data_IF_412804138409
#
_entry.id   IF_412804138409
#
_cell.length_a   1.000
_cell.length_b   1.000
_cell.length_c   1.000
_cell.angle_alpha   90.00
_cell.angle_beta   90.00
_cell.angle_gamma   90.00
#
_symmetry.space_group_name_H-M   'P 1'
#
loop_
_entity.id
_entity.type
_entity.pdbx_description
1 polymer ?
#
# COMPACT_ATOMS: atom_id res chain seq x y z
N UNK A 1 -19.08 -9.48 -21.57
CA UNK A 1 -20.26 -9.59 -20.58
C UNK A 1 -19.52 -8.60 -19.79
N UNK A 2 -20.28 -7.36 -19.36
CA UNK A 2 -20.22 -6.32 -18.29
C UNK A 2 -20.91 -6.64 -17.37
N UNK A 3 -19.83 -7.15 -16.46
CA UNK A 3 -20.86 -7.60 -15.19
C UNK A 3 -20.86 -6.21 -14.49
N UNK A 4 -22.31 -6.10 -13.82
CA UNK A 4 -23.38 -4.99 -13.79
C UNK A 4 -22.47 -5.27 -12.71
N UNK A 5 -22.45 -3.86 -11.53
CA UNK A 5 -21.94 -3.87 -10.44
C UNK A 5 -22.58 -3.51 -9.39
N UNK A 6 -23.67 -4.13 -8.44
CA UNK A 6 -24.53 -4.20 -7.62
C UNK A 6 -23.72 -2.97 -6.89
N UNK A 7 -24.72 -2.30 -6.34
CA UNK A 7 -24.53 -1.35 -5.46
C UNK A 7 -23.90 -2.02 -3.30
N UNK A 8 -23.16 -2.34 -3.45
CA UNK A 8 -22.65 -3.27 -1.87
C UNK A 8 -23.20 -1.91 -1.62
N UNK A 9 -23.85 -2.38 0.10
CA UNK A 9 -23.52 -1.74 1.25
C UNK A 9 -22.11 -0.94 1.72
N UNK A 10 -21.98 0.17 2.44
CA UNK A 10 -20.82 0.79 2.43
C UNK A 10 -19.94 -0.24 2.99
N UNK A 11 -20.36 -0.91 4.37
CA UNK A 11 -19.29 -1.79 5.22
C UNK A 11 -18.60 -2.66 4.51
N UNK A 12 -18.85 -3.24 3.00
CA UNK A 12 -18.73 -4.22 2.84
C UNK A 12 -17.41 -4.36 1.52
N UNK A 13 -17.09 -3.04 1.38
CA UNK A 13 -16.07 -2.54 0.41
C UNK A 13 -14.80 -2.11 1.11
N UNK A 14 -13.49 -2.62 1.55
CA UNK A 14 -12.46 -2.13 1.57
C UNK A 14 -11.62 -1.53 0.76
N UNK A 15 -11.58 -1.46 -0.25
CA UNK A 15 -11.13 -0.50 -1.25
C UNK A 15 -12.25 -0.23 -2.37
N UNK A 16 -12.30 1.03 -2.63
CA UNK A 16 -13.17 1.37 -3.75
C UNK A 16 -12.93 2.70 -4.71
N UNK A 17 -12.20 2.16 -6.01
CA UNK A 17 -11.72 3.64 -7.02
C UNK A 17 -12.88 3.73 -8.02
N UNK A 18 -12.69 5.04 -8.27
CA UNK A 18 -14.08 5.63 -9.29
C UNK A 18 -13.42 6.60 -9.98
N UNK A 19 -13.50 6.59 -11.16
CA UNK A 19 -13.15 7.35 -12.34
C UNK A 19 -11.56 7.88 -11.86
N UNK A 20 -10.98 7.03 -11.86
CA UNK A 20 -9.18 7.70 -11.64
C UNK A 20 -8.64 7.39 -12.76
N UNK A 21 -8.33 8.62 -12.71
CA UNK A 21 -7.42 9.28 -14.16
C UNK A 21 -6.11 9.94 -13.29
N UNK A 22 -4.77 9.59 -13.98
CA UNK A 22 -3.64 9.61 -13.81
C UNK A 22 -2.54 10.48 -14.62
N UNK A 23 -2.42 11.72 -14.56
CA UNK A 23 -1.94 12.49 -15.70
C UNK A 23 -0.25 12.20 -15.31
N UNK A 24 0.43 11.78 -16.68
CA UNK A 24 1.58 11.48 -16.76
C UNK A 24 2.06 13.01 -17.37
N UNK A 25 3.48 13.68 -17.08
CA UNK A 25 4.81 14.38 -17.25
C UNK A 25 4.00 14.96 -18.79
N UNK A 26 4.37 16.20 -18.89
CA UNK A 26 4.11 16.54 -20.37
C UNK A 26 5.43 15.97 -21.16
N UNK A 27 4.95 16.09 -22.34
CA UNK A 27 6.37 14.97 -23.28
C UNK A 27 6.88 13.40 -23.39
N UNK A 28 6.09 12.87 -22.50
CA UNK A 28 5.29 11.78 -22.52
C UNK A 28 4.77 10.57 -23.79
N UNK A 29 4.99 10.13 -24.10
CA UNK A 29 4.47 9.66 -25.15
C UNK A 29 2.17 9.53 -25.71
N UNK A 30 2.18 9.52 -24.03
CA UNK A 30 0.77 9.23 -23.48
C UNK A 30 0.71 10.08 -22.14
N UNK A 31 -1.24 10.71 -22.38
CA UNK A 31 -1.13 11.83 -21.73
C UNK A 31 -1.70 10.72 -20.07
N UNK A 32 -1.88 9.70 -20.56
CA UNK A 32 -2.38 9.30 -18.71
C UNK A 32 -1.66 7.76 -18.49
N UNK A 33 -1.08 7.97 -17.24
CA UNK A 33 -1.02 6.55 -17.09
C UNK A 33 -2.01 5.22 -16.94
N UNK A 34 -3.05 5.81 -16.63
CA UNK A 34 -4.86 4.89 -15.68
C UNK A 34 -5.50 6.21 -16.68
N UNK A 35 -6.21 5.59 -17.57
CA UNK A 35 -7.65 6.56 -17.54
C UNK A 35 -8.79 6.03 -17.13
N UNK A 36 -9.75 6.52 -16.37
CA UNK A 36 -11.02 6.11 -16.23
C UNK A 36 -11.51 4.90 -15.59
N UNK A 37 -10.31 4.29 -14.41
CA UNK A 37 -10.81 3.11 -14.02
C UNK A 37 -11.81 2.93 -12.73
N UNK A 38 -12.33 2.06 -12.80
CA UNK A 38 -13.57 1.98 -11.73
C UNK A 38 -13.23 0.57 -11.19
N UNK A 39 -13.07 0.08 -9.84
CA UNK A 39 -13.04 -1.30 -9.01
C UNK A 39 -13.21 -0.99 -7.55
N UNK A 40 -14.17 -2.05 -7.62
CA UNK A 40 -14.23 -2.35 -5.92
C UNK A 40 -13.69 -3.79 -5.42
N UNK A 41 -12.71 -3.62 -4.44
CA UNK A 41 -11.88 -5.11 -3.38
C UNK A 41 -12.99 -4.74 -2.59
N UNK A 42 -13.80 -5.72 -2.36
CA UNK A 42 -14.60 -6.34 -0.83
C UNK A 42 -13.61 -6.89 0.28
N UNK A 43 -14.26 -6.89 1.12
CA UNK A 43 -13.78 -7.39 2.88
C UNK A 43 -13.41 -8.96 2.51
N UNK A 44 -12.59 -9.25 2.47
CA UNK A 44 -11.81 -11.02 2.59
C UNK A 44 -12.03 -11.46 1.21
N UNK A 45 -11.92 -10.52 -0.03
CA UNK A 45 -12.05 -10.52 -1.55
C UNK A 45 -10.48 -10.22 -2.06
N UNK A 46 -9.90 -11.50 -2.59
CA UNK A 46 -8.53 -11.16 -3.51
C UNK A 46 -8.81 -11.06 -4.70
N UNK A 47 -8.36 -9.13 -5.38
CA UNK A 47 -8.34 -8.88 -6.12
C UNK A 47 -7.12 -8.71 -6.93
N UNK A 48 -6.77 -9.65 -8.48
CA UNK A 48 -5.90 -9.54 -8.99
C UNK A 48 -6.07 -8.21 -10.47
N UNK A 49 -5.07 -7.68 -10.58
CA UNK A 49 -4.58 -6.67 -11.56
C UNK A 49 -3.67 -7.06 -12.82
N UNK A 50 -4.12 -7.87 -13.52
CA UNK A 50 -3.30 -8.01 -14.71
C UNK A 50 -3.16 -7.30 -16.31
N UNK A 51 -2.18 -7.00 -16.73
CA UNK A 51 -1.69 -6.37 -17.59
C UNK A 51 -0.43 -6.38 -18.12
N UNK A 52 0.51 -5.81 -19.76
CA UNK A 52 1.45 -5.87 -19.90
C UNK A 52 2.45 -4.37 -19.06
N UNK A 53 3.43 -4.88 -19.13
CA UNK A 53 4.61 -3.91 -18.42
C UNK A 53 3.78 -2.23 -19.32
N UNK A 54 4.57 -1.74 -17.69
CA UNK A 54 3.85 0.08 -18.25
C UNK A 54 2.23 0.20 -18.49
N UNK A 55 1.80 -0.64 -18.21
CA UNK A 55 -0.07 -0.84 -17.87
C UNK A 55 -0.65 0.10 -17.30
N UNK A 56 0.03 0.66 -16.47
CA UNK A 56 -0.07 1.57 -14.88
C UNK A 56 -0.19 0.61 -13.81
N UNK A 57 -0.48 -0.56 -13.60
CA UNK A 57 -1.06 -0.99 -12.47
C UNK A 57 -0.17 -0.94 -11.50
N UNK A 58 1.39 -0.29 -11.20
CA UNK A 58 2.24 0.20 -10.37
C UNK A 58 1.39 1.60 -9.73
N UNK A 59 1.16 2.41 -11.05
CA UNK A 59 0.68 3.48 -10.94
C UNK A 59 -0.60 3.77 -10.05
N UNK A 60 -1.47 2.73 -10.29
CA UNK A 60 -2.83 2.04 -9.65
C UNK A 60 -2.64 1.97 -7.98
N UNK A 61 -1.56 1.04 -8.03
CA UNK A 61 -0.98 1.42 -6.36
C UNK A 61 -0.25 1.79 -5.93
N UNK A 62 0.55 2.87 -6.29
CA UNK A 62 0.79 4.32 -5.89
C UNK A 62 0.16 4.55 -5.47
N UNK A 63 -0.70 4.84 -6.22
CA UNK A 63 -2.05 6.02 -6.03
C UNK A 63 -3.01 5.64 -4.96
N UNK A 64 -3.27 4.31 -4.88
CA UNK A 64 -3.83 4.04 -3.40
C UNK A 64 -3.12 3.88 -2.53
N UNK A 65 -1.76 4.02 -1.98
CA UNK A 65 -0.89 3.78 -1.19
C UNK A 65 -0.61 5.89 -0.79
N UNK A 66 -1.36 6.73 -2.05
CA UNK A 66 -1.21 8.04 -1.91
C UNK A 66 0.24 8.18 -2.18
N UNK A 67 1.34 7.44 -2.75
CA UNK A 67 2.73 7.11 -3.05
C UNK A 67 3.04 7.91 -4.72
N UNK A 68 2.11 8.65 -5.23
CA UNK A 68 2.38 8.79 -6.38
C UNK A 68 3.57 10.05 -6.41
N UNK A 69 4.97 9.95 -7.37
CA UNK A 69 5.92 10.90 -7.39
C UNK A 69 5.03 12.11 -7.87
N UNK A 70 5.89 13.18 -7.35
CA UNK A 70 5.43 14.72 -7.21
C UNK A 70 5.03 15.12 -8.93
N UNK A 71 6.07 14.27 -9.83
CA UNK A 71 5.35 14.86 -10.94
C UNK A 71 4.51 14.04 -11.92
N UNK A 72 3.65 13.46 -11.19
CA UNK A 72 2.30 12.77 -11.31
C UNK A 72 1.47 13.26 -10.38
N UNK A 73 0.27 13.35 -11.02
CA UNK A 73 -0.95 13.54 -10.06
C UNK A 73 -2.31 13.02 -10.52
N UNK A 74 -3.31 12.43 -9.65
CA UNK A 74 -4.54 12.53 -9.83
C UNK A 74 -5.12 13.39 -10.50
N UNK A 75 -5.80 13.72 -11.40
CA UNK A 75 -6.46 14.92 -12.28
C UNK A 75 -7.95 14.59 -12.24
N UNK A 76 -8.48 13.20 -12.17
CA UNK A 76 -10.06 12.88 -11.94
C UNK A 76 -10.02 11.84 -10.99
N UNK A 77 -11.34 11.83 -10.21
CA UNK A 77 -11.63 10.15 -9.70
C UNK A 77 -11.53 10.36 -8.08
N UNK A 78 -12.01 9.44 -7.34
CA UNK A 78 -11.68 8.83 -5.68
C UNK A 78 -11.36 8.07 -5.65
N UNK A 79 -10.35 7.76 -4.48
CA UNK A 79 -10.36 6.55 -4.06
C UNK A 79 -10.23 6.54 -2.72
N UNK A 80 -11.24 5.61 -1.96
CA UNK A 80 -11.62 5.26 -1.05
C UNK A 80 -11.09 4.27 -0.22
N UNK A 81 -10.52 4.14 0.92
CA UNK A 81 -9.89 3.43 1.70
C UNK A 81 -11.20 3.24 3.11
N UNK A 82 -11.55 1.69 3.23
CA UNK A 82 -12.74 1.76 4.26
C UNK A 82 -13.38 2.95 4.39
N UNK A 83 -14.02 3.43 3.26
CA UNK A 83 -15.38 4.37 3.16
C UNK A 83 -14.34 5.90 3.45
N UNK A 84 -13.05 6.02 3.24
CA UNK A 84 -12.40 7.31 3.99
C UNK A 84 -11.97 7.72 2.36
N UNK A 85 -12.17 8.74 1.80
CA UNK A 85 -11.53 9.46 0.16
C UNK A 85 -10.26 9.60 0.63
N UNK A 86 -9.10 9.17 0.18
CA UNK A 86 -7.79 9.76 0.53
C UNK A 86 -7.19 10.24 -0.47
N UNK A 87 -7.77 10.81 -1.40
CA UNK A 87 -7.26 11.85 -2.81
C UNK A 87 -7.08 13.36 -1.77
N UNK A 88 -6.39 14.04 -2.04
CA UNK A 88 -6.16 15.18 -1.41
C UNK A 88 -5.79 15.28 0.05
N UNK A 89 -6.06 14.16 0.61
CA UNK A 89 -5.22 14.32 2.44
C UNK A 89 -4.29 14.09 2.54
N UNK A 90 -4.44 15.36 3.39
CA UNK A 90 -2.75 15.25 4.40
C UNK A 90 -1.56 14.67 4.78
N UNK A 91 -0.65 14.72 4.52
CA UNK A 91 0.23 13.65 4.64
C UNK A 91 0.34 13.02 6.17
N UNK A 92 0.07 13.48 7.35
CA UNK A 92 -0.36 13.20 8.53
C UNK A 92 -1.20 12.37 8.76
N UNK A 93 -2.62 12.30 7.52
CA UNK A 93 -3.52 11.65 8.13
C UNK A 93 -3.26 10.83 7.43
N UNK A 94 -2.72 10.61 5.85
CA UNK A 94 -2.29 9.62 5.31
C UNK A 94 -1.72 8.42 5.97
N UNK A 95 -0.27 9.21 6.66
CA UNK A 95 0.47 8.37 7.31
C UNK A 95 -0.07 7.39 8.81
N UNK A 96 -1.30 8.29 9.03
CA UNK A 96 -2.31 7.12 10.46
C UNK A 96 -2.89 6.16 9.45
N UNK A 97 -3.28 6.43 8.27
CA UNK A 97 -4.13 5.21 7.32
C UNK A 97 -2.87 3.64 7.14
N UNK A 98 -1.53 4.25 6.14
CA UNK A 98 -0.75 3.01 5.82
C UNK A 98 0.04 2.32 7.32
N UNK A 99 0.16 1.12 7.33
CA UNK A 99 0.49 0.15 8.33
C UNK A 99 -0.24 -0.13 8.75
N UNK A 100 -1.40 0.90 9.23
CA UNK A 100 -2.43 0.13 10.22
C UNK A 100 -4.29 0.18 9.65
N UNK A 101 -4.40 0.41 8.05
CA UNK A 101 -5.10 0.14 7.38
C UNK A 101 -5.21 -0.01 6.33
N UNK A 102 -3.92 -0.09 5.47
CA UNK A 102 -3.32 -0.15 4.01
C UNK A 102 -1.83 -0.71 4.63
N UNK A 103 -0.78 -1.78 3.85
CA UNK A 103 0.52 -1.67 3.85
C UNK A 103 1.08 -2.08 2.42
N UNK A 104 1.67 -2.24 1.92
CA UNK A 104 2.68 -2.65 0.32
C UNK A 104 3.63 -3.33 0.78
N UNK A 105 3.95 -4.50 -0.42
CA UNK A 105 4.93 -4.68 -0.55
C UNK A 105 5.15 -4.14 -1.18
N UNK A 106 6.46 -4.17 -1.99
CA UNK A 106 7.13 -3.36 -3.23
C UNK A 106 7.62 -4.14 -4.01
N UNK A 107 7.70 -3.92 -5.42
CA UNK A 107 7.63 -5.52 -6.53
C UNK A 107 9.59 -5.69 -6.37
N UNK A 108 10.38 -4.57 -5.60
CA UNK A 108 11.63 -5.08 -5.50
C UNK A 108 12.22 -4.66 -3.79
N UNK A 109 11.95 -5.68 -3.33
CA UNK A 109 11.66 -5.86 -1.73
C UNK A 109 12.96 -5.34 -1.16
N UNK A 110 14.27 -5.84 -1.87
CA UNK A 110 15.36 -4.80 -1.08
C UNK A 110 15.34 -3.66 -1.02
N UNK A 111 15.06 -2.84 -1.93
CA UNK A 111 15.30 -1.26 -2.37
C UNK A 111 14.76 -0.75 -1.28
N UNK A 112 13.40 -1.59 -0.72
CA UNK A 112 12.29 -0.90 0.96
C UNK A 112 13.47 -1.21 2.23
N UNK A 113 14.42 -2.19 2.11
CA UNK A 113 15.31 -2.03 3.45
C UNK A 113 16.44 -1.19 3.62
N UNK A 114 16.31 -0.60 4.67
CA UNK A 114 17.53 -0.04 5.06
C UNK A 114 18.81 -1.17 5.48
N UNK A 115 20.13 -1.16 4.79
CA UNK A 115 21.12 -1.64 4.88
C UNK A 115 21.37 -1.35 5.97
N UNK A 116 21.60 -0.77 6.74
CA UNK A 116 22.02 0.42 8.23
C UNK A 116 21.46 0.02 9.40
N UNK A 117 20.44 -0.92 9.35
CA UNK A 117 19.45 -1.15 10.29
C UNK A 117 19.49 -2.72 10.75
N UNK A 118 19.29 -3.46 11.66
CA UNK A 118 18.79 -4.94 11.79
C UNK A 118 17.37 -4.99 10.87
N UNK A 119 17.30 -6.46 11.18
CA UNK A 119 16.18 -6.73 10.70
C UNK A 119 14.95 -6.58 11.92
N UNK A 120 15.63 -6.41 13.21
CA UNK A 120 14.55 -6.15 13.97
C UNK A 120 14.67 -4.89 14.32
N UNK A 121 15.09 -3.96 13.83
CA UNK A 121 15.20 -2.92 14.28
C UNK A 121 14.12 -2.06 13.46
N UNK A 122 14.02 -2.31 12.00
CA UNK A 122 13.63 -2.12 11.35
C UNK A 122 11.93 -1.82 11.63
N UNK A 123 11.45 -3.59 11.84
CA UNK A 123 10.51 -4.34 12.08
C UNK A 123 9.25 -3.14 13.38
N UNK A 124 10.31 -3.36 14.49
CA UNK A 124 10.24 -2.53 15.38
C UNK A 124 9.79 -1.06 15.45
N UNK A 125 10.92 -0.12 14.46
CA UNK A 125 10.47 0.85 14.13
C UNK A 125 8.97 1.20 13.86
N UNK A 126 8.22 0.73 12.69
CA UNK A 126 7.08 0.53 12.13
C UNK A 126 6.30 0.55 13.43
N UNK A 127 6.12 -0.42 13.77
CA UNK A 127 5.28 -0.46 15.29
C UNK A 127 5.34 0.84 16.30
N UNK A 128 6.63 1.14 16.48
CA UNK A 128 7.04 2.34 17.45
C UNK A 128 6.51 3.86 16.49
N UNK A 129 6.87 3.78 15.23
CA UNK A 129 5.94 4.84 14.71
C UNK A 129 4.32 5.11 14.38
N UNK A 130 4.03 4.08 14.84
CA UNK A 130 2.28 3.66 15.34
C UNK A 130 1.89 4.28 16.45
N UNK A 131 2.94 4.09 17.55
CA UNK A 131 2.49 4.22 18.98
C UNK A 131 1.92 2.73 19.22
N UNK A 132 2.50 1.52 18.83
CA UNK A 132 2.11 0.37 19.47
C UNK A 132 3.09 -0.62 19.85
N UNK A 133 2.99 -0.77 21.35
CA UNK A 133 3.66 -1.45 22.34
C UNK A 133 4.82 -0.35 23.35
N UNK A 134 5.69 -1.46 24.06
CA UNK A 134 7.02 -0.83 24.93
C UNK A 134 7.90 -1.21 23.84
N UNK A 135 9.57 -1.17 24.13
CA UNK A 135 10.34 -2.00 23.10
C UNK A 135 10.34 -2.92 23.64
N UNK A 136 10.25 -3.70 24.78
CA UNK A 136 10.16 -5.18 25.45
C UNK A 136 8.65 -5.99 24.33
N UNK A 137 8.15 -5.64 24.48
CA UNK A 137 6.70 -6.30 23.82
C UNK A 137 6.64 -6.04 21.95
N UNK A 138 7.71 -5.27 21.87
CA UNK A 138 7.92 -5.29 20.38
C UNK A 138 8.94 -5.84 19.68
N UNK A 139 10.19 -6.04 20.45
CA UNK A 139 10.75 -7.28 20.37
C UNK A 139 10.13 -8.85 20.46
N UNK A 140 9.35 -8.95 21.15
CA UNK A 140 8.76 -10.05 20.82
C UNK A 140 7.67 -10.27 19.73
N UNK A 141 7.12 -9.32 19.91
CA UNK A 141 6.31 -8.79 18.39
C UNK A 141 7.11 -9.31 17.03
N UNK A 142 7.90 -8.95 17.36
CA UNK A 142 9.00 -9.05 15.49
C UNK A 142 9.59 -10.81 15.89
N UNK A 143 9.59 -10.99 16.68
CA UNK A 143 10.31 -12.49 16.98
C UNK A 143 9.17 -13.82 16.59
N UNK A 144 8.18 -13.06 16.86
CA UNK A 144 6.71 -14.29 16.36
C UNK A 144 6.52 -14.01 15.54
N UNK A 145 6.71 -12.66 14.51
CA UNK A 145 6.38 -12.60 13.31
C UNK A 145 7.52 -12.79 12.22
N UNK A 146 8.34 -13.17 13.04
CA UNK A 146 9.53 -13.63 11.98
C UNK A 146 9.10 -15.49 11.94
N UNK A 147 9.10 -15.94 13.02
CA UNK A 147 8.29 -17.06 13.46
C UNK A 147 7.11 -17.64 12.50
N UNK A 148 6.34 -17.18 12.48
CA UNK A 148 5.17 -17.28 11.79
C UNK A 148 5.52 -16.93 10.57
N UNK A 149 5.79 -16.32 9.76
CA UNK A 149 6.33 -16.23 8.18
C UNK A 149 7.31 -17.04 7.70
N UNK A 150 7.81 -17.89 8.84
CA UNK A 150 8.86 -19.59 8.38
C UNK A 150 9.74 -19.18 8.50
N UNK A 151 11.08 -17.94 9.20
CA UNK A 151 12.31 -17.54 8.95
C UNK A 151 13.18 -18.52 10.00
N UNK A 152 14.15 -18.74 9.21
CA UNK A 152 15.35 -19.67 10.17
C UNK A 152 15.76 -19.00 11.44
N UNK A 153 15.82 -19.44 12.48
CA UNK A 153 16.34 -18.87 13.83
C UNK A 153 15.96 -17.48 13.95
N UNK A 154 14.88 -17.29 14.36
CA UNK A 154 14.19 -16.09 14.33
C UNK A 154 14.80 -14.86 15.66
N UNK A 155 15.46 -14.94 16.33
CA UNK A 155 15.83 -14.82 17.81
C UNK A 155 17.10 -13.92 17.24
N UNK A 156 17.97 -14.82 16.25
CA UNK A 156 19.41 -14.61 15.56
C UNK A 156 18.90 -13.59 14.29
N UNK A 157 18.09 -13.68 13.29
CA UNK A 157 17.75 -13.30 12.08
C UNK A 157 17.46 -11.65 13.11
N UNK A 158 16.58 -11.44 14.27
CA UNK A 158 16.42 -10.11 14.62
C UNK A 158 17.80 -9.07 14.55
N UNK A 159 18.80 -9.84 15.06
CA UNK A 159 19.98 -9.03 14.81
C UNK A 159 20.81 -8.96 13.90
N UNK A 160 20.20 -9.61 12.15
CA UNK A 160 20.85 -9.37 11.69
C UNK A 160 20.74 -8.17 10.43
N UNK A 161 21.61 -7.93 9.56
CA UNK A 161 21.15 -6.92 8.72
C UNK A 161 20.63 -7.81 6.90
N UNK A 162 19.57 -6.93 6.67
CA UNK A 162 19.34 -7.58 5.31
C UNK A 162 20.24 -7.62 4.25
#
# INVERSE_FOLDING_TARGET
MVASIQPVAPHDVALSVRDLTVNLPKGMERTHAVENISFDLKRGQILCVIGESGSGKSVTANAIMGLLPRVIHVSSGAIHLDGTNIIGMPQDKLRGLRGRVVSMIFQDPLSALNPLMTVGAQIDEVMAAHGVGTPKSRRGRTVDLLTEVGLPDPELMYHQYP
#
